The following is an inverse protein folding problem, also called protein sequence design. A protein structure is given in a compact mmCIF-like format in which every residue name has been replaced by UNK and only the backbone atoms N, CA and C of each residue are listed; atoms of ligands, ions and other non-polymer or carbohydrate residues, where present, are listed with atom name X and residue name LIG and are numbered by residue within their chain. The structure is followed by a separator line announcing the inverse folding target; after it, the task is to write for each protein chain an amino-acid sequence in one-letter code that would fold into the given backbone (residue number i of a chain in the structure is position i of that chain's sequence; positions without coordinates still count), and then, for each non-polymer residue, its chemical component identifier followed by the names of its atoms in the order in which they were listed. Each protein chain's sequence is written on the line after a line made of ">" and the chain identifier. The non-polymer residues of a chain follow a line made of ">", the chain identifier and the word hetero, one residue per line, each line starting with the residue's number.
data_IF_616373146804
#
_entry.id   IF_616373146804
#
_cell.length_a   1.000
_cell.length_b   1.000
_cell.length_c   1.000
_cell.angle_alpha   90.00
_cell.angle_beta   90.00
_cell.angle_gamma   90.00
#
_symmetry.space_group_name_H-M   'P 1'
#
loop_
_entity.id
_entity.type
_entity.pdbx_description
1 polymer ?
#
# COMPACT_ATOMS: atom_id res chain seq x y z
N UNK A 1 2.37 74.48 -15.30
CA UNK A 1 2.77 72.56 -15.87
C UNK A 1 2.42 72.19 -14.76
N UNK A 2 1.45 71.07 -14.81
CA UNK A 2 1.28 70.03 -13.80
C UNK A 2 2.15 69.06 -14.14
N UNK A 3 2.83 69.10 -13.16
CA UNK A 3 4.09 67.60 -12.79
C UNK A 3 3.44 66.41 -11.50
N UNK A 4 3.17 65.53 -13.00
CA UNK A 4 2.36 64.32 -11.83
C UNK A 4 3.49 63.42 -10.88
N UNK A 5 3.82 63.18 -9.79
CA UNK A 5 4.44 61.63 -9.58
C UNK A 5 3.89 61.67 -7.85
N UNK A 6 3.89 60.71 -7.43
CA UNK A 6 3.42 59.02 -7.86
C UNK A 6 3.27 58.54 -6.77
N UNK A 7 1.56 57.76 -6.69
CA UNK A 7 0.92 56.93 -5.44
C UNK A 7 1.95 55.75 -5.11
N UNK A 8 2.73 55.52 -4.03
CA UNK A 8 3.35 54.04 -4.43
C UNK A 8 2.20 53.17 -3.66
N UNK A 9 1.02 52.60 -4.40
CA UNK A 9 0.30 51.21 -3.76
C UNK A 9 1.12 50.27 -3.46
N UNK A 10 0.88 49.95 -1.80
CA UNK A 10 1.49 48.55 -1.48
C UNK A 10 0.77 47.20 -2.00
N UNK A 11 1.63 46.56 -2.78
CA UNK A 11 0.93 45.07 -3.38
C UNK A 11 1.48 44.01 -1.78
N UNK A 12 0.61 43.95 -0.98
CA UNK A 12 0.86 42.39 -0.46
C UNK A 12 0.51 41.64 -1.24
N UNK A 13 1.00 40.55 -1.96
CA UNK A 13 0.62 39.42 -2.63
C UNK A 13 1.36 38.34 -1.89
N UNK A 14 0.25 37.59 -1.73
CA UNK A 14 0.65 36.14 -0.77
C UNK A 14 1.68 35.45 -1.63
N UNK A 15 2.45 34.96 -0.50
CA UNK A 15 3.01 34.08 -0.61
C UNK A 15 3.10 32.50 -0.07
N UNK A 16 1.61 32.25 -0.49
CA UNK A 16 1.84 31.07 0.70
C UNK A 16 1.87 30.14 -0.54
N UNK A 17 2.92 28.93 -0.56
CA UNK A 17 2.73 27.75 -1.36
C UNK A 17 4.69 27.17 -1.35
N UNK A 18 4.85 27.18 -0.02
CA UNK A 18 6.07 25.97 0.08
C UNK A 18 5.48 24.60 0.24
N UNK A 19 5.21 23.72 -0.66
CA UNK A 19 4.79 22.66 -0.28
C UNK A 19 6.36 22.15 0.25
N UNK A 20 5.98 21.51 1.21
CA UNK A 20 7.69 20.76 1.53
C UNK A 20 7.83 19.69 0.57
N UNK A 21 8.59 19.64 -0.61
CA UNK A 21 9.32 19.15 -1.20
C UNK A 21 10.21 18.07 0.13
N UNK A 22 10.04 16.96 0.28
CA UNK A 22 10.88 16.05 1.32
C UNK A 22 11.90 15.80 -0.14
N UNK A 23 12.83 16.44 0.13
CA UNK A 23 14.59 16.09 -0.68
C UNK A 23 14.93 14.78 0.02
N UNK A 24 14.13 13.49 -0.63
CA UNK A 24 14.77 12.01 -0.53
C UNK A 24 16.40 12.03 -0.20
N UNK A 25 16.72 11.77 0.68
CA UNK A 25 18.37 11.74 1.14
C UNK A 25 18.38 10.98 -0.18
N UNK A 26 19.88 11.45 -0.63
CA UNK A 26 20.48 10.91 -1.77
C UNK A 26 21.00 9.40 -0.89
N UNK A 27 20.32 8.23 -1.58
CA UNK A 27 20.49 7.09 -0.85
C UNK A 27 21.92 6.89 -1.57
N UNK A 28 23.40 6.55 -1.40
CA UNK A 28 24.23 5.71 -2.04
C UNK A 28 23.85 4.58 -2.09
N UNK A 29 22.86 3.97 -3.73
CA UNK A 29 22.91 3.01 -3.46
C UNK A 29 24.40 2.08 -3.17
N UNK A 30 24.21 1.18 -2.27
CA UNK A 30 25.15 0.17 -2.35
C UNK A 30 25.05 -0.61 -3.39
N UNK A 31 25.82 -1.29 -3.73
CA UNK A 31 25.67 -2.06 -4.62
C UNK A 31 24.68 -3.18 -4.87
N UNK A 32 23.92 -3.69 -3.76
CA UNK A 32 23.19 -4.51 -2.90
C UNK A 32 21.61 -4.39 -3.52
N UNK A 33 21.02 -2.95 -2.94
CA UNK A 33 20.16 -2.34 -2.78
C UNK A 33 19.16 -2.75 -4.45
N UNK A 34 17.97 -2.62 -4.16
CA UNK A 34 17.04 -2.98 -5.12
C UNK A 34 15.55 -1.92 -4.89
N UNK A 35 16.28 -0.62 -6.17
CA UNK A 35 15.73 0.73 -6.20
C UNK A 35 13.79 0.52 -6.65
N UNK A 36 13.19 1.12 -5.85
CA UNK A 36 11.93 0.71 -6.65
C UNK A 36 11.23 1.95 -6.83
N UNK A 37 10.31 2.66 -8.09
CA UNK A 37 9.88 3.38 -7.81
C UNK A 37 8.09 3.49 -7.89
N UNK A 38 7.50 3.92 -7.04
CA UNK A 38 6.37 3.95 -6.76
C UNK A 38 5.65 5.04 -7.63
N UNK A 39 4.90 4.24 -8.81
CA UNK A 39 4.68 5.62 -9.84
C UNK A 39 3.43 6.55 -9.24
N UNK A 40 3.10 7.65 -9.29
CA UNK A 40 2.23 8.54 -8.58
C UNK A 40 2.02 9.11 -10.04
N UNK A 41 0.53 9.07 -10.71
CA UNK A 41 0.23 9.93 -12.25
C UNK A 41 -0.20 11.25 -11.47
N UNK A 42 0.14 12.00 -12.55
CA UNK A 42 -0.51 13.58 -12.04
C UNK A 42 -1.68 13.75 -12.12
N UNK A 43 -2.49 14.16 -11.30
CA UNK A 43 -4.51 14.04 -11.51
C UNK A 43 -5.40 12.93 -10.72
N UNK A 44 -4.36 11.93 -10.27
CA UNK A 44 -5.19 10.89 -9.44
C UNK A 44 -4.69 10.83 -8.01
N UNK A 45 -5.83 10.37 -7.12
CA UNK A 45 -5.67 9.85 -5.79
C UNK A 45 -5.09 8.54 -5.09
N UNK A 46 -4.32 8.86 -4.47
CA UNK A 46 -3.37 7.00 -4.31
C UNK A 46 -3.59 7.47 -2.65
N UNK A 47 -4.55 6.39 -2.36
CA UNK A 47 -5.21 6.59 -0.48
C UNK A 47 -3.95 5.42 -0.19
N UNK A 48 -3.13 4.75 -1.01
CA UNK A 48 -2.36 3.72 -0.27
C UNK A 48 -0.70 3.94 -0.57
N UNK A 49 -0.32 5.03 -1.19
CA UNK A 49 1.21 5.14 -0.94
C UNK A 49 2.19 5.25 -0.63
N UNK A 50 1.42 5.34 1.21
CA UNK A 50 2.37 5.72 2.17
C UNK A 50 2.38 4.41 3.07
N UNK A 51 1.03 3.35 2.57
CA UNK A 51 1.33 1.78 3.34
C UNK A 51 1.94 1.21 2.49
N UNK A 52 2.14 1.24 0.58
CA UNK A 52 3.36 0.70 0.14
C UNK A 52 4.63 1.07 0.09
N UNK A 53 4.98 1.84 0.52
CA UNK A 53 6.37 2.82 1.29
C UNK A 53 6.74 2.32 2.46
N UNK A 54 5.81 1.96 3.32
CA UNK A 54 5.84 1.22 4.92
C UNK A 54 6.40 -0.03 4.88
N UNK A 55 5.07 -1.02 3.87
CA UNK A 55 5.65 -2.60 3.10
C UNK A 55 7.11 -2.51 2.64
N UNK A 56 7.53 -1.49 1.61
CA UNK A 56 8.89 -1.64 1.31
C UNK A 56 10.24 -1.54 2.22
N UNK A 57 9.78 -0.73 3.43
CA UNK A 57 10.85 -0.52 4.66
C UNK A 57 11.21 -1.87 5.35
N UNK A 58 9.88 -3.15 4.86
CA UNK A 58 10.23 -4.47 5.57
C UNK A 58 11.53 -5.24 5.32
N UNK A 59 12.02 -4.44 4.51
CA UNK A 59 13.11 -5.58 3.60
C UNK A 59 14.16 -4.32 3.99
N UNK A 60 15.26 -4.52 4.25
CA UNK A 60 16.67 -3.81 4.13
C UNK A 60 17.06 -3.70 3.51
N UNK A 61 16.98 -5.00 2.11
CA UNK A 61 17.26 -4.58 1.17
C UNK A 61 16.89 -4.00 -0.15
N UNK A 62 15.72 -3.07 0.06
CA UNK A 62 15.05 -2.33 -0.58
C UNK A 62 14.82 -0.85 -0.88
N UNK A 63 14.78 0.18 -1.21
CA UNK A 63 15.04 1.23 -0.98
C UNK A 63 13.76 1.92 -2.38
N UNK A 64 13.25 2.92 -1.76
CA UNK A 64 12.16 3.28 -2.25
C UNK A 64 11.87 5.16 -2.82
N UNK A 65 11.36 5.61 -4.46
CA UNK A 65 11.19 6.70 -4.34
C UNK A 65 9.50 6.90 -4.91
N UNK A 66 9.08 8.07 -4.47
CA UNK A 66 7.85 8.28 -5.49
C UNK A 66 8.05 8.83 -6.40
N UNK A 67 7.37 8.51 -7.74
CA UNK A 67 7.95 8.97 -9.51
C UNK A 67 6.59 9.92 -9.86
N UNK A 68 6.80 10.70 -10.45
CA UNK A 68 5.67 10.88 -11.26
C UNK A 68 6.16 11.00 -13.03
N UNK A 69 5.14 11.62 -13.55
CA UNK A 69 5.47 11.77 -15.07
C UNK A 69 6.76 12.41 -16.06
N UNK A 70 6.88 13.64 -14.74
CA UNK A 70 8.21 14.74 -15.10
C UNK A 70 9.56 14.05 -14.61
N UNK A 71 9.36 13.29 -13.45
CA UNK A 71 10.34 12.25 -13.11
C UNK A 71 10.88 11.41 -14.44
N UNK A 72 9.96 10.89 -14.49
CA UNK A 72 9.90 9.81 -15.43
C UNK A 72 10.37 10.13 -17.02
N UNK A 73 10.08 11.39 -17.50
CA UNK A 73 10.86 12.11 -18.51
C UNK A 73 12.34 12.22 -18.40
N UNK A 74 12.39 13.05 -17.09
CA UNK A 74 13.64 13.57 -16.57
C UNK A 74 15.02 12.03 -16.91
N UNK A 75 14.68 10.92 -16.06
CA UNK A 75 15.11 10.36 -15.77
C UNK A 75 15.58 9.04 -16.19
N UNK A 76 14.40 8.69 -16.89
CA UNK A 76 13.90 7.49 -17.95
C UNK A 76 14.28 6.20 -17.41
N UNK A 77 13.70 6.29 -16.39
CA UNK A 77 13.92 5.18 -15.17
C UNK A 77 15.23 4.31 -15.01
N UNK A 78 16.34 5.30 -15.45
CA UNK A 78 17.76 4.58 -15.43
C UNK A 78 18.03 3.99 -13.85
N UNK A 79 17.91 3.92 -12.94
CA UNK A 79 18.32 3.93 -11.52
C UNK A 79 17.12 3.08 -10.87
N UNK A 80 16.19 2.72 -11.51
CA UNK A 80 14.95 2.15 -11.08
C UNK A 80 15.26 0.73 -11.44
N UNK A 81 14.80 -0.34 -10.45
CA UNK A 81 14.82 -1.45 -10.65
C UNK A 81 13.41 -2.25 -11.06
N UNK A 82 12.12 -2.10 -10.02
CA UNK A 82 10.89 -2.51 -10.24
C UNK A 82 10.14 -0.34 -9.96
N UNK A 83 9.12 -1.33 -10.73
CA UNK A 83 7.67 0.37 -11.10
C UNK A 83 7.10 -0.60 -10.23
N UNK A 84 6.09 0.21 -9.31
CA UNK A 84 4.84 -0.23 -8.26
C UNK A 84 3.64 1.03 -9.03
N UNK A 85 3.01 -0.03 -9.33
CA UNK A 85 1.50 1.04 -10.04
C UNK A 85 0.32 0.93 -8.69
N UNK A 86 0.46 1.87 -8.08
CA UNK A 86 -0.31 1.80 -6.65
C UNK A 86 -1.92 1.93 -7.42
N UNK A 87 -2.83 1.23 -6.28
CA UNK A 87 -4.58 1.38 -6.33
C UNK A 87 -4.55 3.11 -6.50
N UNK A 88 -5.53 3.31 -7.80
CA UNK A 88 -6.44 4.60 -7.46
C UNK A 88 -7.49 4.76 -6.61
N UNK A 89 -7.71 6.50 -5.96
CA UNK A 89 -8.98 6.36 -5.32
C UNK A 89 -10.31 5.80 -6.34
N UNK A 90 -11.21 5.08 -5.76
CA UNK A 90 -12.74 4.67 -6.06
C UNK A 90 -13.09 5.11 -7.14
N UNK A 91 -14.08 4.59 -8.40
CA UNK A 91 -14.42 5.10 -9.57
C UNK A 91 -13.16 6.38 -10.76
N UNK A 92 -11.64 6.31 -9.56
CA UNK A 92 -10.74 6.84 -11.10
C UNK A 92 -9.93 5.84 -11.66
N UNK A 93 -9.84 5.87 -12.86
CA UNK A 93 -9.33 4.95 -13.92
C UNK A 93 -7.90 5.69 -14.70
N UNK A 94 -7.13 5.30 -14.63
CA UNK A 94 -6.00 5.63 -15.88
C UNK A 94 -5.90 6.03 -16.91
N UNK A 95 -6.74 6.83 -17.56
CA UNK A 95 -7.28 6.53 -19.01
C UNK A 95 -6.25 7.19 -20.12
N UNK A 96 -5.24 8.21 -19.13
CA UNK A 96 -4.23 8.41 -20.31
C UNK A 96 -3.17 8.44 -19.39
N UNK A 97 -1.98 8.62 -20.27
CA UNK A 97 -0.76 9.19 -20.20
C UNK A 97 -0.31 9.70 -21.42
N UNK A 98 1.09 10.47 -21.09
CA UNK A 98 2.12 11.16 -22.21
C UNK A 98 2.25 10.36 -22.71
N UNK A 99 2.16 9.92 -24.25
CA UNK A 99 3.24 8.78 -24.72
C UNK A 99 4.94 9.01 -24.85
N UNK A 100 5.31 9.77 -24.45
CA UNK A 100 6.69 9.56 -24.16
C UNK A 100 6.59 9.05 -22.84
N UNK A 101 5.61 9.24 -22.08
CA UNK A 101 5.77 8.65 -20.88
C UNK A 101 6.08 6.81 -20.96
N UNK A 102 4.45 6.51 -21.50
CA UNK A 102 4.15 5.43 -22.14
C UNK A 102 5.27 4.61 -22.59
N UNK A 103 5.84 4.95 -23.61
CA UNK A 103 7.16 4.55 -24.29
C UNK A 103 8.23 3.88 -23.47
N UNK A 104 8.55 5.06 -22.28
CA UNK A 104 9.10 5.16 -21.44
C UNK A 104 9.01 3.61 -20.05
N UNK A 105 7.97 3.63 -19.93
CA UNK A 105 7.37 2.48 -19.07
C UNK A 105 7.62 1.33 -19.69
N UNK A 106 6.91 1.54 -21.27
CA UNK A 106 7.09 -0.38 -21.87
C UNK A 106 8.46 -0.29 -22.63
N UNK A 107 9.42 0.41 -22.93
CA UNK A 107 11.18 0.19 -22.93
C UNK A 107 11.36 -0.25 -21.31
N UNK A 108 11.40 0.08 -20.67
CA UNK A 108 11.62 0.05 -18.99
C UNK A 108 11.40 -1.68 -18.69
N UNK A 109 10.42 -1.97 -19.32
CA UNK A 109 9.38 -3.22 -19.45
C UNK A 109 10.10 -4.43 -19.95
N UNK A 110 10.02 -3.98 -21.05
CA UNK A 110 10.02 -4.79 -22.40
C UNK A 110 11.07 -5.13 -23.01
N UNK A 111 11.88 -4.20 -22.71
CA UNK A 111 13.63 -4.24 -23.32
C UNK A 111 14.36 -4.12 -22.52
N UNK A 112 14.48 -3.20 -21.23
CA UNK A 112 15.10 -3.33 -20.49
C UNK A 112 15.32 -4.76 -19.09
N UNK A 113 13.94 -5.17 -19.74
CA UNK A 113 13.68 -6.53 -18.71
C UNK A 113 13.74 -6.21 -17.13
N UNK A 114 13.17 -5.31 -16.88
CA UNK A 114 13.13 -4.90 -15.60
C UNK A 114 11.27 -4.73 -14.81
N UNK A 115 11.52 -4.84 -13.74
CA UNK A 115 9.94 -5.14 -12.96
C UNK A 115 8.62 -4.77 -13.04
N UNK A 116 7.83 -5.30 -12.81
CA UNK A 116 6.31 -4.20 -12.79
C UNK A 116 5.64 -4.97 -11.73
N UNK A 117 5.61 -3.75 -10.95
CA UNK A 117 3.72 -4.63 -10.13
C UNK A 117 2.77 -3.71 -9.85
N UNK A 118 2.05 -4.30 -10.23
CA UNK A 118 0.20 -3.67 -9.79
C UNK A 118 -0.60 -3.68 -8.90
N UNK A 119 -1.09 -2.73 -8.15
CA UNK A 119 -1.89 -3.20 -7.20
C UNK A 119 -3.71 -3.00 -7.52
N UNK A 120 -4.57 -3.65 -7.00
CA UNK A 120 -6.28 -3.12 -7.77
C UNK A 120 -6.13 -2.89 -9.12
N UNK A 121 -6.72 -1.64 -9.45
CA UNK A 121 -6.79 -0.97 -10.47
C UNK A 121 -5.60 -0.14 -10.66
N UNK A 122 -5.05 -0.03 -10.35
CA UNK A 122 -3.51 0.28 -10.77
C UNK A 122 -2.32 -0.33 -12.16
N UNK A 123 -3.16 -1.56 -11.92
CA UNK A 123 -3.20 -2.32 -13.35
C UNK A 123 -3.48 -2.05 -14.62
N UNK A 124 -4.72 -1.14 -14.38
CA UNK A 124 -5.21 -1.17 -16.14
C UNK A 124 -4.45 -0.97 -16.95
N UNK A 125 -3.38 0.43 -17.28
CA UNK A 125 -2.65 0.57 -17.67
C UNK A 125 -1.45 -0.40 -18.21
N UNK A 126 -1.25 -0.91 -17.89
CA UNK A 126 -0.61 -2.23 -17.93
C UNK A 126 -1.18 -3.46 -18.96
N UNK A 127 -2.62 -3.83 -18.74
CA UNK A 127 -2.89 -4.78 -19.60
C UNK A 127 -3.64 -4.33 -20.90
N UNK A 128 -4.43 -5.41 -21.81
CA UNK A 128 -4.88 -4.58 -22.57
C UNK A 128 -6.28 -3.84 -22.64
N UNK A 129 -6.92 -2.52 -23.07
CA UNK A 129 -8.37 -1.89 -23.10
C UNK A 129 -8.54 -1.67 -24.36
N UNK A 130 -10.06 -1.79 -24.72
CA UNK A 130 -10.43 -1.05 -25.36
C UNK A 130 -11.04 0.58 -25.14
N UNK A 131 -11.09 0.80 -23.95
CA UNK A 131 -11.71 1.62 -22.97
C UNK A 131 -10.89 3.05 -22.44
N UNK A 132 -9.28 2.76 -22.53
CA UNK A 132 -8.57 3.44 -21.74
C UNK A 132 -7.39 3.15 -22.64
N UNK A 133 -6.51 4.37 -22.56
CA UNK A 133 -4.61 4.13 -23.70
C UNK A 133 -4.30 2.63 -22.51
N UNK A 134 -3.43 1.93 -23.00
CA UNK A 134 -2.56 0.63 -22.58
C UNK A 134 -1.87 0.63 -22.91
N UNK A 135 -0.73 0.27 -22.04
CA UNK A 135 0.41 -0.45 -22.09
C UNK A 135 0.73 -1.82 -23.55
N UNK A 136 -0.42 -2.24 -23.40
CA UNK A 136 -0.05 -4.18 -23.72
C UNK A 136 0.73 -4.79 -23.40
N UNK A 137 1.25 -4.58 -22.18
CA UNK A 137 2.43 -5.39 -21.52
C UNK A 137 1.99 -7.30 -21.39
N UNK A 138 0.80 -7.48 -21.51
CA UNK A 138 0.58 -8.65 -21.25
C UNK A 138 -0.84 -8.83 -21.66
N UNK A 139 -1.55 -10.15 -22.06
CA UNK A 139 -2.46 -10.47 -22.46
C UNK A 139 -3.39 -10.69 -21.49
N UNK A 140 -3.58 -9.59 -20.66
CA UNK A 140 -4.75 -9.78 -19.49
C UNK A 140 -5.84 -8.00 -20.10
N UNK A 141 -7.00 -8.75 -20.10
CA UNK A 141 -7.94 -7.54 -19.85
C UNK A 141 -8.64 -7.99 -18.25
N UNK A 142 -8.45 -6.33 -17.94
CA UNK A 142 -9.37 -5.65 -16.73
C UNK A 142 -10.31 -5.66 -16.81
N UNK A 143 -11.53 -5.79 -16.55
CA UNK A 143 -12.99 -5.19 -16.54
C UNK A 143 -13.59 -4.74 -15.37
N UNK A 144 -15.01 -4.16 -15.92
CA UNK A 144 -15.41 -3.04 -14.31
C UNK A 144 -16.32 -4.15 -14.08
N UNK A 145 -16.67 -5.10 -14.50
CA UNK A 145 -17.46 -5.94 -13.99
C UNK A 145 -16.85 -6.67 -12.82
N UNK A 146 -17.71 -6.76 -11.48
CA UNK A 146 -17.29 -7.06 -10.01
C UNK A 146 -17.99 -8.22 -9.89
N UNK A 147 -17.02 -9.35 -9.71
CA UNK A 147 -17.47 -10.40 -9.55
C UNK A 147 -18.50 -10.86 -8.19
N UNK A 148 -19.51 -10.98 -9.08
CA UNK A 148 -21.06 -11.19 -8.49
C UNK A 148 -20.75 -11.83 -6.60
N UNK A 149 -21.30 -10.51 -5.88
CA UNK A 149 -21.26 -10.02 -4.59
C UNK A 149 -20.24 -10.19 -3.57
N UNK A 150 -18.96 -10.09 -4.23
CA UNK A 150 -17.91 -9.47 -3.29
C UNK A 150 -17.54 -7.78 -3.61
N UNK A 151 -18.79 -7.62 -2.49
CA UNK A 151 -18.33 -5.87 -2.52
C UNK A 151 -17.52 -5.27 -1.12
N UNK A 152 -16.57 -5.70 -1.82
CA UNK A 152 -15.54 -5.00 -0.46
C UNK A 152 -15.27 -5.37 1.08
N UNK A 153 -14.26 -5.81 1.64
CA UNK A 153 -13.89 -6.26 2.57
C UNK A 153 -12.74 -6.99 2.72
N UNK A 154 -12.47 -7.95 3.71
CA UNK A 154 -11.41 -8.65 4.06
C UNK A 154 -12.29 -10.16 3.28
N UNK A 155 -11.07 -10.35 2.33
CA UNK A 155 -11.78 -12.20 1.55
C UNK A 155 -10.57 -13.03 1.89
N UNK A 156 -10.94 -14.56 1.93
CA UNK A 156 -10.48 -15.52 1.85
C UNK A 156 -9.61 -15.76 0.26
N UNK A 157 -8.33 -16.09 0.76
CA UNK A 157 -7.85 -16.44 -0.92
C UNK A 157 -6.76 -17.99 -0.58
N UNK A 158 -7.14 -18.74 -1.30
CA UNK A 158 -5.84 -20.13 -1.69
C UNK A 158 -4.79 -19.65 -2.50
N UNK A 159 -3.70 -20.77 -2.24
CA UNK A 159 -2.46 -20.17 -2.99
C UNK A 159 -2.73 -22.02 -4.25
N UNK A 160 -2.27 -21.20 -5.56
CA UNK A 160 -1.71 -21.89 -6.27
C UNK A 160 -0.37 -22.88 -5.69
N UNK A 161 0.52 -23.61 -6.61
CA UNK A 161 1.36 -24.46 -6.77
C UNK A 161 2.35 -23.15 -6.85
N UNK A 162 1.99 -22.66 -7.63
CA UNK A 162 3.12 -21.51 -8.19
C UNK A 162 3.06 -20.25 -7.06
N UNK A 163 1.93 -20.08 -6.46
CA UNK A 163 1.82 -19.01 -5.15
C UNK A 163 2.40 -19.32 -4.48
N UNK A 164 2.40 -20.95 -3.68
CA UNK A 164 3.14 -21.45 -2.69
C UNK A 164 4.78 -21.54 -2.71
N UNK A 165 5.22 -21.43 -4.20
CA UNK A 165 6.79 -21.47 -4.89
C UNK A 165 7.07 -19.74 -4.44
N UNK A 166 6.43 -18.98 -4.54
CA UNK A 166 6.45 -17.45 -4.46
C UNK A 166 6.82 -17.44 -3.23
N UNK A 167 5.72 -17.22 -2.18
CA UNK A 167 4.77 -16.96 -0.62
C UNK A 167 4.75 -18.32 -0.13
N UNK A 168 6.25 -19.07 -0.18
CA UNK A 168 6.67 -20.55 1.12
C UNK A 168 6.61 -20.14 2.34
N UNK A 169 6.28 -18.79 3.14
CA UNK A 169 5.70 -18.71 4.50
C UNK A 169 4.39 -19.52 4.51
N UNK A 170 3.22 -19.16 3.41
CA UNK A 170 2.15 -19.62 3.04
C UNK A 170 2.04 -20.64 3.12
N UNK A 171 2.76 -21.55 2.33
CA UNK A 171 2.57 -23.13 2.23
C UNK A 171 1.74 -24.01 2.56
N UNK A 172 1.81 -24.04 4.52
CA UNK A 172 1.15 -24.90 5.33
C UNK A 172 -0.46 -24.36 5.64
N UNK A 173 -0.72 -23.23 4.81
CA UNK A 173 -2.05 -22.57 5.03
C UNK A 173 -3.03 -22.92 3.95
N UNK A 174 -4.07 -23.39 4.41
CA UNK A 174 -4.85 -23.57 3.68
C UNK A 174 -5.32 -22.73 2.97
N UNK A 175 -5.84 -21.43 3.27
CA UNK A 175 -6.37 -20.10 3.26
C UNK A 175 -5.75 -19.76 4.11
N UNK A 176 -5.94 -17.93 3.50
CA UNK A 176 -5.12 -16.99 4.15
C UNK A 176 -6.04 -16.10 3.94
N UNK A 177 -6.70 -14.82 4.83
CA UNK A 177 -7.41 -13.23 4.11
C UNK A 177 -6.77 -12.14 4.09
N UNK A 178 -7.23 -11.18 3.21
CA UNK A 178 -6.62 -10.46 2.91
C UNK A 178 -7.14 -9.52 2.53
N UNK A 179 -7.30 -8.18 2.12
CA UNK A 179 -8.24 -6.78 2.14
C UNK A 179 -8.31 -6.65 0.47
N UNK A 180 -9.54 -6.71 0.06
CA UNK A 180 -10.03 -6.22 -1.28
C UNK A 180 -11.05 -5.45 -1.21
N UNK A 181 -10.81 -4.63 -2.06
CA UNK A 181 -11.73 -3.32 -2.72
C UNK A 181 -11.99 -3.14 -4.04
N UNK A 182 -13.20 -3.69 -4.69
CA UNK A 182 -13.49 -3.47 -5.92
C UNK A 182 -12.66 -4.05 -6.83
N UNK A 183 -11.76 -4.73 -6.36
CA UNK A 183 -10.87 -5.26 -7.65
C UNK A 183 -11.31 -5.28 -8.98
N UNK A 184 -10.49 -4.83 -9.72
CA UNK A 184 -11.36 -4.89 -11.37
C UNK A 184 -11.19 -6.73 -11.81
N UNK A 185 -12.08 -7.42 -12.42
CA UNK A 185 -12.24 -8.65 -12.64
C UNK A 185 -11.10 -9.24 -13.90
N UNK A 186 -10.22 -9.76 -13.77
CA UNK A 186 -9.23 -10.50 -14.31
C UNK A 186 -9.29 -11.44 -15.40
N UNK A 187 -9.56 -11.22 -16.30
CA UNK A 187 -9.68 -11.88 -18.34
C UNK A 187 -8.67 -12.31 -18.80
N UNK A 188 -8.08 -13.32 -18.25
CA UNK A 188 -6.84 -14.07 -19.16
C UNK A 188 -7.29 -14.25 -20.58
N UNK A 189 -6.58 -13.41 -21.55
CA UNK A 189 -7.01 -13.91 -23.01
C UNK A 189 -6.22 -14.46 -24.16
N UNK A 190 -5.15 -14.46 -23.57
CA UNK A 190 -4.08 -15.97 -24.00
C UNK A 190 -3.41 -16.50 -22.65
N UNK A 191 -3.53 -18.07 -22.98
CA UNK A 191 -3.48 -19.22 -22.07
C UNK A 191 -1.80 -19.50 -22.60
N UNK A 192 -1.63 -19.38 -23.87
CA UNK A 192 -0.16 -20.02 -24.27
C UNK A 192 0.87 -19.02 -23.60
N UNK A 193 1.01 -17.83 -23.30
CA UNK A 193 1.59 -16.79 -22.69
C UNK A 193 2.20 -17.31 -20.97
N UNK A 194 3.52 -16.85 -20.91
CA UNK A 194 3.72 -17.21 -19.02
C UNK A 194 3.21 -16.33 -17.80
N UNK A 195 1.83 -16.59 -18.63
CA UNK A 195 0.36 -16.26 -17.21
C UNK A 195 0.73 -17.37 -16.21
N UNK A 196 0.95 -17.17 -14.67
CA UNK A 196 0.81 -17.82 -14.02
C UNK A 196 -0.10 -17.17 -12.68
N UNK A 197 -1.21 -17.95 -12.33
CA UNK A 197 -1.96 -17.47 -11.45
C UNK A 197 -1.28 -18.20 -9.61
N UNK A 198 -1.23 -17.38 -8.91
CA UNK A 198 -0.25 -17.21 -7.76
C UNK A 198 -1.50 -17.45 -6.76
N UNK A 199 -2.61 -16.42 -6.60
CA UNK A 199 -3.75 -17.15 -5.85
C UNK A 199 -4.87 -16.75 -6.68
N UNK A 200 -6.44 -17.26 -6.12
CA UNK A 200 -7.37 -16.87 -6.18
C UNK A 200 -8.12 -16.80 -5.33
N UNK A 201 -9.22 -15.92 -5.13
CA UNK A 201 -10.53 -16.09 -3.98
C UNK A 201 -10.55 -17.41 -3.54
N UNK A 202 -11.15 -17.51 -2.33
CA UNK A 202 -11.72 -18.93 -1.78
C UNK A 202 -13.39 -18.72 -1.93
N UNK A 203 -13.77 -18.83 -2.91
CA UNK A 203 -15.29 -18.38 -2.79
C UNK A 203 -16.28 -19.69 -3.89
N UNK A 204 -17.37 -20.04 -4.22
CA UNK A 204 -17.99 -20.49 -5.18
C UNK A 204 -17.93 -20.48 -6.57
N UNK A 205 -17.48 -19.10 -6.99
CA UNK A 205 -17.17 -18.70 -7.79
C UNK A 205 -15.48 -18.04 -7.75
N UNK A 206 -14.45 -19.41 -8.01
CA UNK A 206 -13.19 -18.46 -7.72
C UNK A 206 -12.62 -17.77 -8.87
N UNK A 207 -11.72 -16.70 -8.60
CA UNK A 207 -11.55 -16.09 -9.22
C UNK A 207 -9.86 -15.46 -9.07
N UNK A 208 -8.91 -15.55 -9.85
CA UNK A 208 -7.54 -14.99 -9.94
C UNK A 208 -7.99 -13.65 -9.15
N UNK A 209 -6.74 -13.61 -7.79
CA UNK A 209 -6.49 -11.93 -7.60
C UNK A 209 -5.13 -12.11 -7.33
N UNK A 210 -3.50 -12.84 -7.48
CA UNK A 210 -2.59 -12.44 -7.61
C UNK A 210 -2.65 -13.40 -8.66
N UNK A 211 -1.55 -12.64 -9.99
CA UNK A 211 -1.02 -13.27 -10.66
C UNK A 211 0.34 -13.05 -11.22
N UNK A 212 1.35 -13.82 -12.04
CA UNK A 212 2.97 -13.36 -12.57
C UNK A 212 2.51 -13.68 -13.64
N UNK A 213 3.44 -12.82 -14.54
CA UNK A 213 3.79 -13.10 -16.01
C UNK A 213 5.37 -12.30 -16.46
N UNK A 214 5.51 -13.06 -17.37
CA UNK A 214 6.43 -12.78 -17.98
C UNK A 214 6.07 -11.65 -19.60
N UNK A 215 6.79 -10.22 -19.88
CA UNK A 215 6.29 -9.48 -20.24
C UNK A 215 7.49 -8.71 -21.13
N UNK A 216 7.88 -9.40 -22.16
CA UNK A 216 8.83 -9.40 -23.04
C UNK A 216 10.39 -9.98 -22.30
N UNK A 217 11.25 -9.48 -21.86
CA UNK A 217 12.47 -9.49 -21.03
C UNK A 217 12.22 -9.01 -19.52
N UNK A 218 10.89 -8.75 -19.46
CA UNK A 218 10.51 -8.13 -17.86
C UNK A 218 9.94 -9.29 -17.23
N UNK A 219 9.65 -8.61 -16.16
CA UNK A 219 8.37 -9.67 -15.39
C UNK A 219 7.18 -8.70 -14.64
N UNK A 220 6.12 -9.28 -14.39
CA UNK A 220 4.83 -8.16 -14.00
C UNK A 220 4.69 -9.34 -13.09
N UNK A 221 4.04 -8.45 -12.13
CA UNK A 221 3.32 -8.82 -10.56
C UNK A 221 1.97 -8.75 -10.87
N UNK A 222 0.96 -8.60 -10.64
CA UNK A 222 -0.71 -8.29 -10.14
C UNK A 222 -1.34 -8.60 -9.36
N UNK A 223 -1.70 -7.92 -8.72
CA UNK A 223 -2.29 -8.14 -6.91
C UNK A 223 -3.50 -7.54 -7.24
N UNK A 224 -4.88 -7.80 -7.08
CA UNK A 224 -6.25 -7.07 -7.39
C UNK A 224 -6.54 -7.54 -6.18
N UNK A 225 -5.66 -7.17 -5.35
CA UNK A 225 -6.22 -7.29 -3.45
C UNK A 225 -4.84 -6.41 -2.95
N UNK A 226 -5.25 -6.15 -1.17
CA UNK A 226 -4.22 -5.01 -0.88
C UNK A 226 -3.31 -5.26 0.44
N UNK A 227 -2.54 -6.23 -0.33
CA UNK A 227 -1.64 -6.38 0.81
C UNK A 227 -0.57 -6.11 2.15
N UNK A 228 -0.44 -4.33 0.83
CA UNK A 228 0.10 -3.33 1.40
C UNK A 228 -0.81 -2.68 3.08
N UNK A 229 -1.90 -3.19 2.76
CA UNK A 229 -2.78 -2.46 3.83
C UNK A 229 -2.96 -3.63 4.74
N UNK A 230 -3.20 -5.08 5.27
CA UNK A 230 -3.83 -6.08 5.23
C UNK A 230 -2.75 -6.36 6.36
N UNK A 231 -2.84 -6.47 7.82
CA UNK A 231 -1.84 -5.94 8.61
C UNK A 231 -1.62 -7.95 9.14
N UNK A 232 -0.52 -8.28 8.65
CA UNK A 232 0.10 -9.63 8.44
C UNK A 232 0.71 -10.41 7.33
N UNK A 233 0.12 -9.62 6.38
CA UNK A 233 0.57 -9.54 4.44
C UNK A 233 1.30 -8.74 3.99
N UNK A 234 1.86 -7.45 4.79
CA UNK A 234 2.43 -6.21 4.02
C UNK A 234 3.73 -6.85 3.59
N UNK A 235 4.42 -7.92 4.05
CA UNK A 235 6.08 -8.45 3.42
C UNK A 235 6.01 -8.73 2.24
N UNK A 236 4.64 -9.21 1.92
CA UNK A 236 4.37 -9.72 0.50
C UNK A 236 4.65 -8.78 -0.81
N UNK A 237 4.64 -7.49 -0.47
CA UNK A 237 5.06 -6.25 -1.34
C UNK A 237 6.80 -6.33 -1.65
N UNK A 238 7.46 -6.19 -0.58
CA UNK A 238 8.75 -6.49 -0.93
C UNK A 238 8.80 -8.54 -1.69
N UNK A 239 8.25 -9.14 -0.97
CA UNK A 239 8.60 -10.48 -2.09
C UNK A 239 8.41 -10.39 -3.13
N UNK A 240 7.12 -9.81 -3.42
CA UNK A 240 6.70 -9.25 -5.11
C UNK A 240 8.11 -8.76 -5.65
N UNK A 241 8.75 -7.46 -4.92
CA UNK A 241 9.63 -6.73 -5.67
C UNK A 241 10.77 -7.58 -5.52
N UNK A 242 11.25 -8.51 -4.92
CA UNK A 242 12.14 -9.52 -5.33
C UNK A 242 12.43 -10.14 -6.71
N UNK A 243 11.35 -10.84 -6.49
CA UNK A 243 10.65 -12.04 -7.30
C UNK A 243 10.81 -11.08 -9.41
N UNK A 244 10.03 -9.79 -8.79
CA UNK A 244 9.79 -9.22 -10.30
C UNK A 244 11.21 -8.68 -10.65
N UNK A 245 11.98 -8.45 -10.04
CA UNK A 245 13.88 -8.17 -10.67
C UNK A 245 14.80 -9.31 -9.93
N UNK A 246 13.79 -10.31 -10.21
CA UNK A 246 15.26 -11.83 -10.03
C UNK A 246 16.10 -11.67 -8.94
N UNK A 247 15.78 -11.26 -7.84
CA UNK A 247 16.60 -11.04 -6.83
C UNK A 247 16.21 -12.73 -5.64
N UNK A 248 17.10 -12.84 -4.70
CA UNK A 248 17.07 -13.82 -4.07
C UNK A 248 16.06 -13.55 -3.42
N UNK A 249 15.09 -14.73 -2.87
CA UNK A 249 13.94 -14.76 -2.17
C UNK A 249 14.81 -14.77 -0.73
N UNK A 250 14.21 -14.01 0.10
CA UNK A 250 14.71 -13.83 1.70
C UNK A 250 13.58 -14.18 2.34
N UNK A 251 13.94 -14.50 3.46
CA UNK A 251 12.40 -15.02 4.88
C UNK A 251 12.65 -13.84 5.63
N UNK A 252 10.84 -13.87 5.67
CA UNK A 252 10.38 -13.07 6.38
C UNK A 252 10.54 -12.95 7.63
N UNK A 253 10.54 -13.07 9.15
CA UNK A 253 10.35 -12.91 10.73
C UNK A 253 8.89 -12.95 10.91
N UNK A 254 8.46 -14.01 12.08
CA UNK A 254 7.07 -13.87 12.43
C UNK A 254 6.68 -12.98 13.13
N UNK A 255 7.51 -11.64 13.10
CA UNK A 255 6.98 -10.54 13.72
C UNK A 255 6.34 -9.61 12.45
N UNK A 256 6.35 -9.51 11.25
CA UNK A 256 5.64 -9.42 9.94
C UNK A 256 5.05 -10.27 9.61
N UNK A 257 5.41 -11.43 9.28
CA UNK A 257 4.32 -12.36 8.80
C UNK A 257 3.76 -13.17 10.03
N UNK A 258 2.05 -12.75 9.79
CA UNK A 258 1.18 -13.17 10.89
C UNK A 258 0.08 -12.92 10.19
N UNK A 259 -0.13 -14.24 9.72
CA UNK A 259 -1.50 -13.90 8.62
C UNK A 259 -2.65 -14.86 8.97
N UNK A 260 -2.58 -15.09 11.05
CA UNK A 260 -3.52 -15.61 11.78
C UNK A 260 -4.36 -14.44 12.72
N UNK A 261 -3.84 -13.10 12.20
CA UNK A 261 -4.12 -12.34 12.96
C UNK A 261 -5.69 -11.55 12.56
N UNK A 262 -5.87 -11.73 11.60
CA UNK A 262 -7.26 -11.93 11.25
C UNK A 262 -7.70 -13.21 10.25
N UNK A 263 -8.39 -13.69 10.47
CA UNK A 263 -8.97 -15.35 10.18
C UNK A 263 -10.45 -15.58 9.74
N UNK A 264 -10.87 -14.11 9.71
CA UNK A 264 -12.39 -14.46 9.25
C UNK A 264 -12.61 -13.01 8.33
N UNK A 265 -13.30 -13.63 7.16
CA UNK A 265 -14.28 -12.91 6.01
C UNK A 265 -14.93 -11.73 6.64
N UNK A 266 -15.06 -10.51 6.20
CA UNK A 266 -15.68 -9.09 6.30
C UNK A 266 -16.10 -8.52 5.46
N UNK A 267 -17.45 -9.00 4.83
CA UNK A 267 -18.18 -7.76 4.24
C UNK A 267 -18.87 -6.99 4.27
N UNK A 268 -17.74 -5.41 4.03
CA UNK A 268 -17.94 -4.12 4.17
C UNK A 268 -19.39 -3.94 3.41
N UNK A 269 -20.45 -3.86 4.22
CA UNK A 269 -22.20 -3.73 3.86
C UNK A 269 -22.44 -2.17 4.73
N UNK A 270 -23.86 -1.56 3.81
CA UNK A 270 -23.99 -0.51 4.89
C UNK A 270 -24.25 -0.58 6.55
N UNK A 271 -24.37 -1.65 7.08
CA UNK A 271 -24.86 -1.60 8.20
C UNK A 271 -23.59 -1.53 9.19
N UNK A 272 -22.21 -2.51 8.44
CA UNK A 272 -21.21 -2.30 9.28
C UNK A 272 -20.46 -1.15 8.76
N UNK A 273 -20.69 -0.30 7.90
CA UNK A 273 -19.87 0.78 7.70
C UNK A 273 -20.42 2.02 8.65
N UNK A 274 -22.38 2.16 8.76
CA UNK A 274 -22.76 2.56 9.76
C UNK A 274 -22.10 2.28 11.12
N UNK A 275 -21.79 1.17 11.63
CA UNK A 275 -21.33 1.15 13.01
C UNK A 275 -19.97 0.99 13.21
N UNK A 276 -19.28 1.18 11.90
CA UNK A 276 -17.76 1.64 12.00
C UNK A 276 -17.37 2.89 12.29
N UNK A 277 -18.84 3.88 11.62
CA UNK A 277 -18.87 5.21 12.02
C UNK A 277 -19.28 5.91 13.17
N UNK A 278 -19.97 4.66 13.95
CA UNK A 278 -20.64 4.89 15.36
C UNK A 278 -19.29 4.96 16.36
N UNK A 279 -18.59 3.46 15.95
CA UNK A 279 -17.52 3.60 17.29
C UNK A 279 -16.26 4.19 16.91
N UNK A 280 -16.25 5.10 15.55
CA UNK A 280 -15.09 5.95 15.26
C UNK A 280 -15.80 7.16 16.14
N UNK A 281 -17.12 7.41 15.90
CA UNK A 281 -17.27 8.98 16.74
C UNK A 281 -17.56 8.69 18.37
N UNK A 282 -17.62 7.22 18.82
CA UNK A 282 -16.81 6.70 20.19
C UNK A 282 -15.93 7.09 20.93
N UNK A 283 -14.18 6.77 19.81
CA UNK A 283 -13.39 7.32 19.92
C UNK A 283 -12.71 8.73 20.14
N UNK A 284 -13.66 10.16 19.35
CA UNK A 284 -13.69 11.22 19.79
C UNK A 284 -14.10 11.79 21.43
N UNK A 285 -15.57 11.34 21.37
CA UNK A 285 -16.36 12.24 22.36
C UNK A 285 -16.92 11.31 23.69
N UNK A 286 -16.38 9.25 23.53
CA UNK A 286 -16.68 8.41 24.41
C UNK A 286 -15.88 8.73 26.01
N UNK A 287 -16.35 8.51 26.65
CA UNK A 287 -15.77 8.75 28.18
C UNK A 287 -14.83 6.96 28.07
N UNK A 288 -13.62 6.70 28.90
CA UNK A 288 -12.46 6.14 29.39
C UNK A 288 -13.23 4.66 28.71
N UNK A 289 -14.28 3.88 29.37
CA UNK A 289 -14.60 2.59 29.13
C UNK A 289 -15.57 2.28 27.57
N UNK A 290 -16.52 3.38 26.85
CA UNK A 290 -16.62 3.32 25.67
C UNK A 290 -15.71 3.49 24.57
N UNK A 291 -14.64 4.67 24.78
CA UNK A 291 -13.34 4.18 24.03
C UNK A 291 -12.48 3.19 23.80
N UNK A 292 -12.15 2.61 25.52
CA UNK A 292 -11.51 1.28 24.91
C UNK A 292 -12.17 -0.01 24.68
N UNK A 293 -13.22 0.13 24.76
CA UNK A 293 -14.92 -0.71 24.10
C UNK A 293 -14.66 -0.79 22.35
N UNK A 294 -14.85 0.71 22.21
CA UNK A 294 -14.87 1.12 20.64
C UNK A 294 -13.21 0.44 20.40
N UNK A 295 -12.07 0.62 21.01
CA UNK A 295 -11.01 -0.11 20.56
C UNK A 295 -10.93 -1.27 19.94
N UNK A 296 -11.88 -2.22 21.26
CA UNK A 296 -12.03 -3.24 21.13
C UNK A 296 -12.47 -3.77 20.12
N UNK A 297 -13.97 -3.23 19.82
CA UNK A 297 -15.09 -4.09 18.69
C UNK A 297 -13.84 -3.48 17.09
N UNK A 298 -13.44 -2.06 16.78
CA UNK A 298 -12.96 -2.00 15.95
C UNK A 298 -11.59 -2.66 15.62
N UNK A 299 -11.27 -3.34 16.15
CA UNK A 299 -9.55 -4.08 16.71
C UNK A 299 -10.56 -5.22 15.52
N UNK A 300 -11.30 -5.92 16.17
CA UNK A 300 -12.06 -7.18 16.38
C UNK A 300 -12.84 -7.37 14.29
N UNK A 301 -13.19 -6.25 14.08
CA UNK A 301 -14.07 -6.57 13.08
C UNK A 301 -13.23 -6.10 11.54
N UNK A 302 -12.82 -4.85 11.43
CA UNK A 302 -12.07 -4.46 10.69
C UNK A 302 -11.36 -2.45 10.81
N UNK A 303 -9.97 -3.20 11.63
CA UNK A 303 -9.68 -2.27 12.16
C UNK A 303 -8.46 -0.89 11.36
N UNK A 304 -8.35 -1.90 10.05
CA UNK A 304 -7.34 -0.87 8.87
C UNK A 304 -8.32 0.66 8.98
N UNK A 305 -9.57 0.81 9.05
CA UNK A 305 -10.22 1.73 8.75
C UNK A 305 -10.03 3.23 9.85
N UNK A 306 -9.54 2.47 11.29
CA UNK A 306 -9.31 3.40 12.65
C UNK A 306 -8.31 3.39 12.54
N UNK A 307 -7.28 2.94 11.54
CA UNK A 307 -5.85 3.60 12.07
C UNK A 307 -4.98 4.67 12.96
N UNK A 308 -5.90 5.75 11.48
CA UNK A 308 -5.56 7.27 11.69
C UNK A 308 -6.20 7.86 12.77
N UNK A 309 -7.34 7.28 13.01
CA UNK A 309 -8.28 7.88 14.25
C UNK A 309 -7.54 7.34 15.70
N UNK A 310 -7.09 6.27 15.74
CA UNK A 310 -6.52 5.87 16.42
C UNK A 310 -5.09 6.41 17.13
N UNK A 311 -4.33 6.80 15.63
CA UNK A 311 -2.89 6.95 16.28
C UNK A 311 -3.41 8.71 16.75
N UNK A 312 -4.23 9.37 16.94
CA UNK A 312 -4.40 10.74 17.53
C UNK A 312 -4.92 10.50 19.08
N UNK A 313 -5.15 9.43 19.13
CA UNK A 313 -5.36 8.82 20.62
C UNK A 313 -3.80 8.39 21.92
N UNK A 314 -3.10 8.70 20.95
CA UNK A 314 -1.97 8.40 21.88
C UNK A 314 -1.29 10.01 22.61
N UNK A 315 -1.74 10.86 21.74
CA UNK A 315 -1.75 12.42 22.57
C UNK A 315 -2.60 12.35 24.07
N UNK A 316 -3.73 11.18 23.92
CA UNK A 316 -5.27 11.56 25.06
C UNK A 316 -3.95 11.51 26.63
N UNK A 317 -4.49 12.51 27.37
CA UNK A 317 -4.24 11.90 28.93
C UNK A 317 -4.35 11.31 29.67
N UNK A 318 -5.50 10.12 29.57
CA UNK A 318 -5.97 9.21 29.51
C UNK A 318 -4.39 8.04 29.67
N UNK A 319 -3.70 7.59 30.37
CA UNK A 319 -3.22 6.29 30.32
C UNK A 319 -3.62 4.95 29.79
N UNK A 320 -4.88 4.22 30.15
CA UNK A 320 -5.56 3.88 29.27
C UNK A 320 -6.09 3.39 28.09
N UNK A 321 -6.67 4.64 27.75
CA UNK A 321 -6.43 4.95 26.16
C UNK A 321 -5.48 4.72 25.88
N UNK A 322 -4.08 5.40 26.10
CA UNK A 322 -3.39 5.67 25.14
C UNK A 322 -2.18 4.07 25.36
N UNK A 323 -2.11 3.33 26.16
CA UNK A 323 -1.77 2.02 25.90
C UNK A 323 -2.17 1.74 25.08
N UNK A 324 -4.28 1.33 25.18
CA UNK A 324 -4.58 0.67 24.29
C UNK A 324 -4.82 1.17 22.80
N UNK A 325 -4.58 2.15 22.64
CA UNK A 325 -4.33 2.46 20.90
C UNK A 325 -3.04 2.06 21.14
N UNK A 326 -2.09 2.72 21.55
CA UNK A 326 -0.68 2.23 21.06
C UNK A 326 -0.66 0.73 20.39
N UNK A 327 -1.03 -0.15 21.39
CA UNK A 327 -1.33 -1.73 21.32
C UNK A 327 -1.90 -2.24 19.81
N UNK A 328 -2.99 -1.47 19.78
CA UNK A 328 -4.07 -1.27 18.49
C UNK A 328 -2.91 -0.71 17.46
N UNK A 329 -2.15 0.28 17.44
CA UNK A 329 -1.30 0.24 16.11
C UNK A 329 -0.12 -0.67 16.30
N UNK A 330 0.29 -1.22 17.03
CA UNK A 330 1.30 -2.59 16.90
C UNK A 330 0.62 -3.65 16.60
N UNK A 331 -0.49 -3.83 17.00
CA UNK A 331 -1.22 -4.73 16.64
C UNK A 331 -1.80 -4.73 14.72
N UNK A 332 -1.78 -3.73 14.04
CA UNK A 332 -2.10 -3.32 12.94
C UNK A 332 -0.94 -3.11 12.07
N UNK A 333 0.43 -3.35 12.75
CA UNK A 333 2.04 -3.39 12.32
C UNK A 333 2.19 -1.70 11.39
N UNK A 334 1.43 -0.65 12.06
CA UNK A 334 1.30 0.81 11.60
C UNK A 334 2.37 1.65 11.58
N UNK A 335 3.02 1.49 11.56
CA UNK A 335 4.66 1.97 11.47
C UNK A 335 4.69 3.07 11.28
N UNK A 336 3.53 3.99 10.40
CA UNK A 336 4.11 5.37 10.08
C UNK A 336 3.82 6.03 11.72
N UNK A 337 2.91 5.49 12.47
CA UNK A 337 2.81 5.83 13.55
C UNK A 337 4.23 6.18 14.74
N UNK A 338 5.12 5.09 14.11
CA UNK A 338 6.72 5.76 14.85
C UNK A 338 7.28 6.86 15.55
N UNK A 339 6.95 7.83 14.48
CA UNK A 339 7.42 9.27 14.76
C UNK A 339 5.85 9.62 16.14
N UNK A 340 4.77 9.54 16.09
CA UNK A 340 4.27 9.45 17.25
C UNK A 340 4.43 9.33 18.80
N UNK A 341 4.74 7.70 18.77
CA UNK A 341 5.59 7.55 19.31
C UNK A 341 6.61 7.58 20.07
N UNK A 342 7.32 8.44 19.37
CA UNK A 342 8.54 9.06 19.46
C UNK A 342 8.39 9.87 20.48
N UNK A 343 7.52 11.02 19.77
CA UNK A 343 6.63 12.19 20.38
C UNK A 343 6.02 12.00 22.05
N UNK A 344 5.02 11.26 21.68
CA UNK A 344 4.73 10.98 22.93
C UNK A 344 5.72 10.42 23.93
N UNK A 345 6.54 9.54 23.87
CA UNK A 345 7.59 8.69 24.92
C UNK A 345 8.63 10.28 25.51
N UNK A 346 8.46 11.18 24.75
CA UNK A 346 9.44 11.90 24.91
C UNK A 346 8.92 12.96 26.29
N UNK A 347 7.26 13.12 25.89
CA UNK A 347 6.62 14.16 26.80
C UNK A 347 5.69 13.15 28.38
N UNK A 348 6.00 12.02 28.05
CA UNK A 348 5.75 11.19 28.99
C UNK A 348 5.97 11.08 30.53
N UNK A 349 5.55 11.41 31.07
CA UNK A 349 5.97 11.46 32.83
C UNK A 349 6.00 10.52 33.52
N UNK A 350 4.73 9.35 33.44
CA UNK A 350 4.81 7.83 33.72
C UNK A 350 5.67 7.18 33.80
N UNK A 351 6.44 6.82 34.03
CA UNK A 351 7.68 5.96 34.31
C UNK A 351 7.17 4.76 33.43
N UNK A 352 6.22 4.02 33.76
CA UNK A 352 5.52 2.86 33.78
C UNK A 352 4.81 2.81 32.48
N UNK A 353 4.26 3.69 32.00
CA UNK A 353 3.22 4.24 30.70
C UNK A 353 4.62 4.37 29.30
N UNK A 354 5.26 5.46 30.35
CA UNK A 354 6.78 5.07 28.98
C UNK A 354 7.31 3.80 28.69
N UNK A 355 7.90 3.52 29.72
CA UNK A 355 8.28 2.17 29.26
C UNK A 355 7.46 1.26 28.62
N UNK A 356 6.53 0.81 28.50
CA UNK A 356 5.48 0.36 27.95
C UNK A 356 5.00 0.68 26.54
N UNK A 357 5.24 2.07 26.45
CA UNK A 357 5.22 3.14 25.01
C UNK A 357 6.82 2.50 23.98
N UNK A 358 7.93 2.38 25.19
CA UNK A 358 8.92 1.98 24.37
C UNK A 358 8.81 0.19 23.46
N UNK A 359 8.61 -0.07 24.67
CA UNK A 359 8.13 -1.66 24.42
C UNK A 359 7.48 -1.59 22.62
N UNK A 360 6.30 -0.97 22.79
CA UNK A 360 5.37 -1.50 21.96
C UNK A 360 5.67 -0.51 20.72
N UNK A 361 6.51 0.90 20.52
CA UNK A 361 7.47 1.52 19.93
C UNK A 361 8.17 0.18 18.98
N UNK A 362 9.18 -0.05 19.96
CA UNK A 362 10.23 -1.48 19.31
C UNK A 362 9.74 -2.55 18.76
N UNK A 363 8.67 -3.10 19.15
CA UNK A 363 7.70 -3.87 18.21
C UNK A 363 7.47 -3.62 16.65
N UNK A 364 6.73 -2.00 16.59
CA UNK A 364 6.85 -1.85 15.31
C UNK A 364 8.23 -1.73 15.02
N UNK A 365 9.31 -1.04 15.29
CA UNK A 365 10.36 -0.71 14.82
C UNK A 365 11.05 -1.93 14.35
N UNK A 366 11.33 -3.33 15.20
CA UNK A 366 11.97 -4.49 15.10
C UNK A 366 10.85 -4.98 13.90
N UNK A 367 9.98 -4.43 13.40
CA UNK A 367 9.36 -5.11 11.81
C UNK A 367 10.13 -4.13 10.38
N UNK A 368 10.61 -3.29 10.59
CA UNK A 368 11.19 -2.50 9.60
C UNK A 368 12.72 -3.20 9.11
N UNK A 369 13.49 -3.30 8.07
CA UNK A 369 14.97 -3.50 8.07
C UNK A 369 14.98 -4.21 8.23
N UNK A 370 14.04 -5.68 7.62
CA UNK A 370 14.47 -7.04 7.57
C UNK A 370 15.45 -7.73 7.17
N UNK A 371 16.49 -8.44 7.06
CA UNK A 371 17.89 -8.88 6.79
C UNK A 371 18.58 -7.55 5.64
#
# INVERSE_FOLDING_TARGET
>A
MISICALILSISACNRSRSDRQYVKKVELNQESIAVGIFKATGYDYPYIDYIAQALNIDGGIVYVTLNEADLLKTKLDNIDVLIFPAMQKDQNMDKLDDEVAEIIHHFVIEKGKGAISLSNGGEILTKSKKYQSLDLVDIELTDQVYDKINSGIIQIVLSEEGKKMFPELYDFESVTVDYHFGPKINILDTISDIQILASSDSEKSFPVIIKAMCGSGKLVMANIHPEITPGMRWMIPRMVRWSFNKESISYGRNVFRPNLFDKEVELNDDLNTKIEELITILDEGKKDEVISALDDLQLIYPRVAAEKVRSLLIKKNNDIKLRAAKFLVDLEYTQALKDFDDVIKSERSKKVKEQLIAYRNELENMLEQN
#
